data_IF_294722600197
#
_entry.id   IF_294722600197
#
_cell.length_a   1.000
_cell.length_b   1.000
_cell.length_c   1.000
_cell.angle_alpha   90.00
_cell.angle_beta   90.00
_cell.angle_gamma   90.00
#
_symmetry.space_group_name_H-M   'P 1'
#
loop_
_entity.id
_entity.type
_entity.pdbx_description
1 polymer ?
#
# COMPACT_ATOMS: atom_id res chain seq x y z
N UNK A 1 -10.40 -20.37 1.47
CA UNK A 1 -9.12 -19.64 1.63
C UNK A 1 -8.88 -19.37 3.56
N UNK A 2 -7.92 -19.60 4.32
CA UNK A 2 -7.99 -19.53 5.35
C UNK A 2 -7.82 -17.81 5.82
N UNK A 3 -8.95 -17.34 6.66
CA UNK A 3 -8.63 -15.98 6.90
C UNK A 3 -7.53 -16.15 7.66
N UNK A 4 -6.49 -15.48 7.46
CA UNK A 4 -4.73 -15.40 8.31
C UNK A 4 -5.41 -14.19 9.61
N UNK A 5 -5.70 -14.84 10.61
CA UNK A 5 -6.31 -13.98 11.54
C UNK A 5 -4.21 -12.72 11.71
N UNK A 6 -4.86 -11.77 11.70
CA UNK A 6 -3.87 -9.97 11.74
C UNK A 6 -3.22 -11.19 12.89
N UNK A 7 -1.91 -10.86 12.82
CA UNK A 7 -0.83 -10.60 13.87
C UNK A 7 0.15 -9.45 13.54
N UNK A 8 0.64 -8.64 14.66
CA UNK A 8 1.08 -7.85 14.31
C UNK A 8 2.83 -8.26 14.03
N UNK A 9 3.43 -9.13 14.82
CA UNK A 9 4.72 -9.65 14.65
C UNK A 9 4.64 -10.34 13.17
N UNK A 10 3.44 -10.84 12.70
CA UNK A 10 3.58 -10.99 11.24
C UNK A 10 3.89 -10.39 10.17
N UNK A 11 3.28 -8.97 10.58
CA UNK A 11 3.00 -8.32 9.48
C UNK A 11 4.31 -7.02 9.42
N UNK A 12 5.07 -6.91 10.96
CA UNK A 12 6.43 -6.71 11.05
C UNK A 12 7.41 -7.11 10.32
N UNK A 13 7.67 -8.82 10.84
CA UNK A 13 8.24 -9.48 9.95
C UNK A 13 8.30 -9.47 8.62
N UNK A 14 6.90 -9.27 7.67
CA UNK A 14 6.37 -9.39 6.32
C UNK A 14 6.89 -7.86 6.03
N UNK A 15 6.89 -6.46 6.55
CA UNK A 15 7.38 -5.68 6.06
C UNK A 15 9.03 -5.42 6.43
N UNK A 16 9.87 -5.90 7.13
CA UNK A 16 10.76 -6.20 7.18
C UNK A 16 11.57 -6.92 5.87
N UNK A 17 10.64 -7.88 5.82
CA UNK A 17 11.51 -9.22 5.14
C UNK A 17 11.17 -8.74 3.16
N UNK A 18 9.93 -8.48 3.29
CA UNK A 18 9.26 -8.81 2.23
C UNK A 18 8.90 -6.94 1.44
N UNK A 19 8.91 -6.36 2.17
CA UNK A 19 8.60 -4.48 2.32
C UNK A 19 7.11 -4.15 1.90
N UNK A 20 6.40 -5.05 2.43
CA UNK A 20 4.98 -5.02 2.27
C UNK A 20 4.18 -6.10 3.18
N UNK A 21 3.14 -5.70 3.62
CA UNK A 21 2.48 -6.73 4.57
C UNK A 21 0.51 -6.18 3.82
N UNK A 22 0.10 -7.51 3.48
CA UNK A 22 -1.58 -7.75 2.93
C UNK A 22 -2.62 -7.94 4.25
N UNK A 23 -3.61 -7.51 4.00
CA UNK A 23 -4.58 -7.75 5.23
C UNK A 23 -5.95 -7.84 3.88
N UNK A 24 -6.34 -9.20 4.31
CA UNK A 24 -7.67 -9.76 4.05
C UNK A 24 -9.06 -8.72 4.02
N UNK A 25 -9.40 -7.46 3.77
CA UNK A 25 -10.57 -7.31 4.39
C UNK A 25 -11.59 -6.67 3.37
N UNK A 26 -12.52 -7.54 3.10
CA UNK A 26 -13.89 -7.78 2.01
C UNK A 26 -14.67 -6.54 2.09
N UNK A 27 -14.76 -5.75 3.68
CA UNK A 27 -15.72 -4.63 3.81
C UNK A 27 -15.04 -3.68 3.11
N UNK A 28 -13.58 -3.51 2.97
CA UNK A 28 -13.03 -2.39 2.18
C UNK A 28 -13.47 -2.29 0.84
N UNK A 29 -13.45 -3.56 0.23
CA UNK A 29 -14.06 -3.60 -1.42
C UNK A 29 -15.34 -2.92 -1.68
N UNK A 30 -16.19 -3.31 -0.63
CA UNK A 30 -17.88 -2.84 -0.62
C UNK A 30 -17.81 -1.35 -0.47
N UNK A 31 -17.16 -0.40 0.18
CA UNK A 31 -16.67 0.55 1.19
C UNK A 31 -16.16 1.84 -0.10
N UNK A 32 -15.31 1.01 -0.51
CA UNK A 32 -14.73 1.45 -1.95
C UNK A 32 -15.70 1.33 -3.31
N UNK A 33 -16.58 0.98 -3.27
CA UNK A 33 -17.68 0.78 -4.18
C UNK A 33 -18.99 1.79 -3.85
N UNK A 34 -19.23 2.00 -2.82
CA UNK A 34 -20.15 3.06 -2.28
C UNK A 34 -19.18 4.34 -2.29
N UNK A 35 -18.29 4.64 -2.23
CA UNK A 35 -17.37 5.81 -2.85
C UNK A 35 -17.48 5.76 -3.79
N UNK A 36 -16.50 5.18 -4.99
CA UNK A 36 -16.90 5.18 -6.51
C UNK A 36 -18.16 5.48 -6.87
N UNK A 37 -19.41 5.22 -6.01
CA UNK A 37 -20.89 5.88 -6.75
C UNK A 37 -20.97 6.64 -6.50
N UNK A 38 -20.32 7.64 -5.46
CA UNK A 38 -20.59 8.99 -5.26
C UNK A 38 -19.19 9.57 -5.89
N UNK A 39 -19.07 9.34 -6.50
CA UNK A 39 -17.80 9.73 -7.54
C UNK A 39 -16.19 10.64 -6.80
N UNK A 40 -15.79 9.58 -5.87
CA UNK A 40 -15.05 9.81 -5.15
C UNK A 40 -14.46 10.84 -4.34
N UNK A 41 -15.75 11.43 -3.64
CA UNK A 41 -15.78 12.94 -2.86
C UNK A 41 -14.54 12.90 -1.30
N UNK A 42 -13.60 12.66 -2.31
CA UNK A 42 -12.15 12.78 -0.92
C UNK A 42 -12.04 13.64 -0.41
N UNK A 43 -12.77 15.20 -0.88
CA UNK A 43 -12.15 16.33 -0.17
C UNK A 43 -13.81 16.84 0.68
N UNK A 44 -14.76 15.75 0.43
CA UNK A 44 -15.68 15.76 1.28
C UNK A 44 -15.64 15.36 2.56
N UNK A 45 -16.66 16.04 3.34
CA UNK A 45 -16.56 15.46 5.00
C UNK A 45 -16.46 13.60 4.87
N UNK A 46 -17.66 13.19 3.67
CA UNK A 46 -18.30 12.12 3.55
C UNK A 46 -16.52 11.45 3.33
N UNK A 47 -15.98 11.64 2.15
CA UNK A 47 -14.35 11.27 1.97
C UNK A 47 -13.41 11.17 3.35
N UNK A 48 -13.42 12.21 3.63
CA UNK A 48 -12.64 12.53 5.18
C UNK A 48 -13.33 11.90 6.54
N UNK A 49 -14.49 11.56 6.61
CA UNK A 49 -14.96 10.20 7.34
C UNK A 49 -14.62 8.97 7.06
N UNK A 50 -14.45 8.61 5.79
CA UNK A 50 -14.39 7.26 5.30
C UNK A 50 -12.80 6.83 5.58
N UNK A 51 -11.71 8.16 5.55
CA UNK A 51 -10.50 7.48 5.63
C UNK A 51 -10.62 7.62 7.31
N UNK A 52 -11.10 8.43 7.66
CA UNK A 52 -10.83 8.52 9.86
C UNK A 52 -10.95 6.65 9.94
N UNK A 53 -12.17 6.53 9.08
CA UNK A 53 -12.90 5.32 9.72
C UNK A 53 -12.29 4.04 9.38
N UNK A 54 -11.92 4.04 8.24
CA UNK A 54 -10.98 2.92 7.37
C UNK A 54 -9.58 2.99 7.12
N UNK A 55 -9.18 3.94 7.46
CA UNK A 55 -7.15 4.16 7.16
C UNK A 55 -6.89 4.07 8.87
N UNK A 56 -7.62 5.54 9.51
CA UNK A 56 -6.67 6.50 10.41
C UNK A 56 -7.40 5.49 12.13
N UNK A 57 -8.49 5.31 12.43
CA UNK A 57 -9.18 4.54 13.31
C UNK A 57 -9.13 2.94 13.23
N UNK A 58 -9.08 2.37 12.07
CA UNK A 58 -8.19 0.83 11.67
C UNK A 58 -7.70 0.46 12.73
N UNK A 59 -7.89 -0.46 13.88
CA UNK A 59 -6.87 -1.07 14.75
C UNK A 59 -5.59 -1.69 14.33
N UNK A 60 -5.85 -2.69 13.31
CA UNK A 60 -4.89 -3.13 12.78
C UNK A 60 -3.56 -2.46 11.80
N UNK A 61 -4.34 -1.31 11.12
CA UNK A 61 -3.35 0.07 10.68
C UNK A 61 -2.39 0.51 12.03
N UNK A 62 -3.45 1.03 12.40
CA UNK A 62 -2.78 1.54 14.09
C UNK A 62 -1.70 1.03 14.61
N UNK A 63 -1.80 0.11 15.21
CA UNK A 63 -0.89 -1.07 15.31
C UNK A 63 0.24 -1.32 14.80
N UNK A 64 0.09 -1.49 13.55
CA UNK A 64 1.46 -1.91 12.54
C UNK A 64 1.98 -0.52 12.61
N UNK A 65 1.30 0.95 12.24
CA UNK A 65 1.84 1.96 12.28
C UNK A 65 2.61 2.74 13.28
N UNK A 66 1.69 2.34 14.27
CA UNK A 66 2.17 3.30 16.24
C UNK A 66 3.41 1.73 16.49
N UNK A 67 3.59 0.83 15.91
CA UNK A 67 4.86 -0.13 16.51
C UNK A 67 6.22 0.46 15.44
N UNK A 68 6.06 0.70 13.97
CA UNK A 68 6.78 1.27 13.21
C UNK A 68 7.58 2.38 12.90
N UNK A 69 6.43 3.55 13.59
CA UNK A 69 6.80 4.89 13.32
C UNK A 69 6.54 5.42 14.77
N UNK A 70 6.20 5.00 15.82
CA UNK A 70 5.55 5.51 16.98
C UNK A 70 4.58 6.61 17.10
N UNK A 71 4.14 7.17 16.15
CA UNK A 71 2.60 7.72 15.86
C UNK A 71 1.94 7.34 14.52
N UNK A 72 0.76 7.29 14.24
CA UNK A 72 -0.24 7.35 12.95
C UNK A 72 -0.95 8.10 12.77
N UNK A 73 -0.25 8.89 12.14
CA UNK A 73 -0.49 10.49 11.23
C UNK A 73 -0.47 10.68 10.03
N UNK A 74 -1.99 10.47 9.04
CA UNK A 74 -2.06 11.13 8.04
C UNK A 74 -1.21 12.04 7.41
N UNK A 75 -0.37 11.61 6.30
CA UNK A 75 0.50 12.88 5.46
C UNK A 75 -0.45 12.88 4.10
N UNK A 76 -0.98 12.06 3.23
CA UNK A 76 -1.42 12.07 2.33
C UNK A 76 -2.62 11.35 1.67
N UNK A 77 -3.95 11.49 1.31
CA UNK A 77 -4.61 11.04 0.65
C UNK A 77 -4.71 10.99 -0.77
N UNK A 78 -4.43 10.13 -1.53
CA UNK A 78 -4.39 10.18 -3.02
C UNK A 78 -4.85 8.63 -3.37
N UNK A 79 -5.77 9.24 -4.79
CA UNK A 79 -6.18 7.89 -5.62
C UNK A 79 -5.80 7.81 -6.66
N UNK A 80 -5.23 6.62 -6.91
CA UNK A 80 -4.59 5.54 -8.08
C UNK A 80 -5.54 5.34 -8.80
N UNK A 81 -5.53 5.55 -10.58
CA UNK A 81 -6.02 3.85 -11.39
C UNK A 81 -5.01 3.41 -11.64
N UNK A 82 -5.79 1.90 -12.43
CA UNK A 82 -4.80 1.33 -12.70
C UNK A 82 -3.19 1.96 -13.98
N UNK A 83 -2.29 1.08 -13.74
CA UNK A 83 -1.52 1.48 -14.86
C UNK A 83 -0.37 1.17 -14.68
N UNK A 84 -1.16 -0.31 -15.48
CA UNK A 84 -0.24 -1.58 -16.28
C UNK A 84 0.92 -0.49 -17.20
N UNK A 85 1.89 -1.84 -17.11
CA UNK A 85 3.56 -1.76 -17.49
C UNK A 85 4.28 -0.80 -17.05
N UNK A 86 3.76 0.12 -15.58
CA UNK A 86 4.60 0.79 -15.19
C UNK A 86 4.88 0.53 -13.91
N UNK A 87 6.36 0.34 -13.11
CA UNK A 87 6.73 0.08 -12.21
C UNK A 87 7.01 1.28 -11.10
N UNK A 88 6.02 1.85 -10.08
CA UNK A 88 6.11 2.91 -9.40
C UNK A 88 7.06 2.41 -8.23
N UNK A 89 8.02 3.58 -7.58
CA UNK A 89 8.19 3.66 -6.01
C UNK A 89 7.76 4.81 -5.50
N UNK A 90 7.69 4.70 -4.31
CA UNK A 90 7.11 5.99 -2.93
C UNK A 90 8.91 6.40 -2.96
N UNK A 91 9.21 7.49 -2.97
CA UNK A 91 10.29 7.89 -2.28
C UNK A 91 10.75 7.29 -0.70
N UNK A 92 12.24 6.75 -0.92
CA UNK A 92 13.00 5.89 -0.63
C UNK A 92 13.91 5.27 -0.72
N UNK A 93 14.98 5.31 -0.37
CA UNK A 93 16.35 4.11 -0.38
C UNK A 93 17.23 3.79 0.99
N UNK A 94 17.61 2.67 0.77
CA UNK A 94 18.33 1.95 1.51
C UNK A 94 18.73 3.15 3.27
N UNK A 95 19.06 4.21 2.44
CA UNK A 95 19.92 5.06 3.71
C UNK A 95 19.02 6.21 3.89
N UNK A 96 17.63 6.46 3.60
CA UNK A 96 17.02 7.05 4.23
C UNK A 96 15.88 6.41 5.56
N UNK A 97 16.09 5.00 5.85
CA UNK A 97 15.35 4.12 6.58
C UNK A 97 13.66 4.40 6.41
N UNK A 98 13.26 3.80 7.59
CA UNK A 98 11.56 4.11 7.35
C UNK A 98 10.64 5.26 7.74
N UNK A 99 10.67 6.35 7.03
CA UNK A 99 9.96 7.05 7.88
C UNK A 99 8.49 7.39 7.48
N UNK A 100 7.72 6.78 6.70
CA UNK A 100 6.66 6.54 6.31
C UNK A 100 6.24 5.26 5.84
N UNK A 101 4.66 4.78 6.14
CA UNK A 101 4.16 3.87 5.79
C UNK A 101 2.91 4.34 5.16
N UNK A 102 2.95 3.72 3.96
CA UNK A 102 1.88 3.52 2.46
C UNK A 102 0.92 2.41 2.81
N UNK A 103 -0.74 2.98 3.23
CA UNK A 103 -1.84 1.77 3.03
C UNK A 103 -2.46 2.06 2.09
N UNK A 104 -2.33 1.30 0.98
CA UNK A 104 -3.20 0.83 0.29
C UNK A 104 -4.55 0.53 0.36
N UNK A 105 -5.45 0.88 -0.44
CA UNK A 105 -6.74 0.12 0.20
C UNK A 105 -7.27 -0.07 -1.64
N UNK A 106 -7.47 -1.31 -1.96
CA UNK A 106 -7.72 -1.78 -3.23
C UNK A 106 -9.24 -2.17 -3.32
N UNK A 107 -9.79 -1.66 -4.39
CA UNK A 107 -11.20 -1.92 -4.78
C UNK A 107 -11.61 -3.47 -4.90
N UNK A 108 -12.50 -3.83 -5.33
CA UNK A 108 -12.74 -5.15 -5.81
C UNK A 108 -12.07 -5.60 -7.05
N UNK A 109 -11.94 -6.64 -7.76
CA UNK A 109 -11.13 -7.00 -8.80
C UNK A 109 -9.70 -6.47 -8.75
N UNK A 110 -9.65 -5.10 -8.35
CA UNK A 110 -7.83 -5.58 -8.40
C UNK A 110 -7.16 -6.43 -8.49
N UNK A 111 -5.70 -6.28 -9.14
CA UNK A 111 -4.83 -6.83 -9.45
C UNK A 111 -2.95 -5.77 -9.20
N UNK A 112 -2.59 -6.10 -8.30
CA UNK A 112 -1.59 -5.54 -8.08
C UNK A 112 -0.05 -6.05 -7.55
N UNK A 113 0.92 -6.00 -8.62
CA UNK A 113 2.21 -6.78 -8.44
C UNK A 113 3.54 -5.60 -6.94
N UNK A 114 3.87 -6.89 -6.24
CA UNK A 114 4.89 -5.77 -5.30
C UNK A 114 6.10 -6.74 -5.01
N UNK A 115 7.37 -5.94 -5.84
CA UNK A 115 8.35 -6.36 -5.80
C UNK A 115 8.67 -6.49 -4.47
N UNK A 116 9.40 -7.70 -4.07
CA UNK A 116 9.69 -8.29 -2.82
C UNK A 116 11.57 -7.53 -1.94
N UNK A 117 11.27 -7.20 -1.40
CA UNK A 117 12.76 -6.44 -0.75
C UNK A 117 13.34 -5.51 -1.70
N UNK A 118 12.22 -4.95 -2.48
CA UNK A 118 12.65 -4.18 -2.93
C UNK A 118 13.04 -2.53 -2.52
N UNK A 119 12.60 -2.50 -1.30
CA UNK A 119 12.92 -1.50 0.17
C UNK A 119 14.73 -1.53 0.47
N UNK A 120 14.52 -2.09 0.57
CA UNK A 120 16.23 -2.69 1.05
C UNK A 120 17.11 -2.57 -0.03
N UNK A 121 17.07 -1.85 -1.34
CA UNK A 121 17.81 -1.59 -2.25
C UNK A 121 17.50 0.02 -2.80
N UNK A 122 19.27 0.69 -3.07
CA UNK A 122 18.89 2.12 -3.73
C UNK A 122 18.94 1.91 -5.33
N UNK A 123 17.96 1.35 -5.41
CA UNK A 123 16.94 1.21 -6.95
C UNK A 123 17.54 2.77 -8.05
N UNK A 124 17.54 2.66 -8.97
CA UNK A 124 17.68 3.65 -10.23
C UNK A 124 16.36 4.12 -10.54
N UNK A 125 15.91 5.48 -10.06
CA UNK A 125 15.24 6.16 -10.39
C UNK A 125 14.69 6.79 -11.22
N UNK A 126 13.96 7.25 -12.30
CA UNK A 126 13.45 8.45 -12.82
C UNK A 126 11.94 9.19 -12.28
N UNK A 127 11.95 10.45 -12.47
CA UNK A 127 10.66 10.77 -12.26
C UNK A 127 9.43 10.52 -13.14
N UNK A 128 8.30 10.12 -12.50
CA UNK A 128 7.30 9.60 -13.00
C UNK A 128 6.16 10.89 -13.36
N UNK A 129 5.10 10.53 -13.96
CA UNK A 129 4.41 11.09 -14.04
C UNK A 129 3.21 11.69 -12.92
N UNK A 130 3.20 10.47 -11.82
CA UNK A 130 2.17 10.38 -10.62
C UNK A 130 2.58 11.61 -9.60
N UNK A 131 3.51 11.68 -9.70
CA UNK A 131 4.44 12.44 -8.48
C UNK A 131 4.91 11.19 -7.60
N UNK A 132 5.05 10.58 -8.16
CA UNK A 132 6.11 9.09 -8.29
C UNK A 132 7.41 8.66 -8.71
N UNK A 133 7.93 7.92 -8.33
CA UNK A 133 9.40 7.66 -8.78
C UNK A 133 8.95 6.29 -9.63
N UNK A 134 9.87 5.99 -10.80
CA UNK A 134 9.74 4.94 -11.69
C UNK A 134 10.87 3.96 -11.73
N UNK A 135 10.62 2.24 -11.93
CA UNK A 135 11.70 1.83 -11.95
C UNK A 135 12.16 0.77 -13.07
N UNK A 136 12.94 0.52 -13.66
CA UNK A 136 13.13 0.28 -14.72
C UNK A 136 13.28 -1.88 -14.51
N UNK A 137 12.47 -2.54 -14.92
CA UNK A 137 12.44 -4.03 -15.08
C UNK A 137 13.36 -4.60 -14.61
N UNK A 138 14.81 -3.95 -15.70
CA UNK A 138 16.04 -4.54 -15.44
C UNK A 138 16.51 -4.62 -14.45
N UNK A 139 16.43 -2.81 -13.69
CA UNK A 139 17.15 -2.67 -12.39
C UNK A 139 16.28 -3.95 -10.83
N UNK A 140 15.29 -4.00 -11.10
CA UNK A 140 14.76 -4.58 -9.99
C UNK A 140 15.59 -6.55 -10.28
N UNK A 141 15.36 -6.85 -11.51
CA UNK A 141 16.17 -7.98 -12.00
C UNK A 141 17.54 -8.22 -11.48
N UNK A 142 18.25 -7.20 -11.68
CA UNK A 142 19.39 -7.28 -11.01
C UNK A 142 19.85 -7.38 -9.50
N UNK A 143 19.03 -7.24 -8.80
CA UNK A 143 19.16 -7.33 -7.60
C UNK A 143 17.97 -8.26 -6.84
N UNK A 144 17.46 -9.47 -7.51
CA UNK A 144 16.52 -10.53 -7.61
C UNK A 144 15.87 -10.13 -7.36
N UNK A 145 15.06 -8.43 -7.13
CA UNK A 145 13.25 -8.49 -6.29
C UNK A 145 12.24 -9.08 -7.15
N UNK A 146 11.93 -9.82 -7.22
CA UNK A 146 10.42 -10.67 -7.21
C UNK A 146 9.18 -10.07 -7.22
N UNK A 147 8.63 -10.40 -8.68
CA UNK A 147 7.63 -9.26 -8.67
C UNK A 147 6.58 -10.58 -8.01
N UNK A 148 5.58 -9.81 -6.99
CA UNK A 148 4.71 -10.81 -6.01
C UNK A 148 3.52 -10.64 -6.74
N UNK A 149 2.69 -11.24 -7.25
CA UNK A 149 1.34 -10.88 -7.82
C UNK A 149 0.13 -10.78 -6.41
N UNK A 150 -1.15 -9.57 -5.99
CA UNK A 150 -1.82 -10.03 -5.21
C UNK A 150 -2.90 -9.38 -5.73
N UNK A 151 -4.03 -10.37 -5.92
CA UNK A 151 -4.92 -10.55 -6.13
C UNK A 151 -6.24 -9.55 -5.43
N UNK A 152 -7.03 -8.95 -5.49
CA UNK A 152 -7.72 -8.87 -4.30
C UNK A 152 -9.11 -8.95 -5.14
N UNK A 153 -9.82 -10.11 -5.26
CA UNK A 153 -11.57 -10.14 -6.12
C UNK A 153 -12.16 -9.32 -5.08
N UNK A 154 -12.40 -9.25 -3.95
CA UNK A 154 -13.20 -9.04 -2.96
C UNK A 154 -12.88 -7.41 -2.06
N UNK A 155 -11.76 -6.62 -2.68
CA UNK A 155 -11.06 -5.57 -1.94
C UNK A 155 -10.57 -6.03 -1.05
N UNK A 156 -9.40 -4.79 -0.02
CA UNK A 156 -8.83 -5.36 0.88
C UNK A 156 -7.32 -4.50 1.06
N UNK A 157 -6.15 -4.45 1.88
CA UNK A 157 -5.47 -3.44 1.48
C UNK A 157 -4.03 -4.08 2.13
#
# INVERSE_FOLDING_TARGET
MASSTFSLEVAERCLDEDGFFRLDNPSIGEHISDLEQKGFPWVSKYGLDFCRKYVLDDRNIKAVVESILGECTLVHLLRYEAYPDHIVSWAGGSNVGRHSLLVHLHPKGAQVEYYKGSHIHDLPRKRGARFLWETEPSALSEVNCIAKAEPFPDGGM
#
